data_IF_935608904954
#
_entry.id   IF_935608904954
#
_cell.length_a   1.000
_cell.length_b   1.000
_cell.length_c   1.000
_cell.angle_alpha   90.00
_cell.angle_beta   90.00
_cell.angle_gamma   90.00
#
_symmetry.space_group_name_H-M   'P 1'
#
loop_
_entity.id
_entity.type
_entity.pdbx_description
1 polymer ?
#
# COMPACT_ATOMS: atom_id res chain seq x y z
N UNK A 1 11.94 79.89 -48.81
CA UNK A 1 12.30 78.65 -49.19
C UNK A 1 11.71 77.83 -47.87
N UNK A 2 10.55 76.51 -48.13
CA UNK A 2 10.43 75.95 -46.77
C UNK A 2 10.94 74.52 -46.65
N UNK A 3 11.77 74.65 -45.47
CA UNK A 3 12.45 72.78 -45.24
C UNK A 3 11.07 72.52 -44.30
N UNK A 4 10.43 71.46 -45.00
CA UNK A 4 9.60 70.39 -45.06
C UNK A 4 10.31 69.40 -43.84
N UNK A 5 9.57 69.47 -42.14
CA UNK A 5 10.79 68.17 -41.57
C UNK A 5 9.65 66.82 -41.89
N UNK A 6 10.44 65.83 -41.67
CA UNK A 6 9.91 64.50 -42.01
C UNK A 6 10.09 63.95 -40.60
N UNK A 7 8.76 63.53 -40.11
CA UNK A 7 8.69 63.07 -38.65
C UNK A 7 8.44 61.57 -39.10
N UNK A 8 9.70 60.54 -38.17
CA UNK A 8 9.20 59.13 -38.40
C UNK A 8 8.78 58.33 -37.46
N UNK A 9 7.68 58.14 -37.31
CA UNK A 9 7.00 57.24 -36.17
C UNK A 9 7.44 55.75 -36.23
N UNK A 10 8.30 55.39 -34.84
CA UNK A 10 8.22 54.82 -34.63
C UNK A 10 7.63 54.04 -34.14
N UNK A 11 6.87 52.42 -34.21
CA UNK A 11 5.74 51.90 -33.86
C UNK A 11 6.63 50.53 -32.65
N UNK A 12 6.74 50.76 -31.86
CA UNK A 12 7.09 49.25 -30.98
C UNK A 12 6.03 48.54 -30.91
N UNK A 13 6.43 47.28 -31.20
CA UNK A 13 6.10 46.21 -31.11
C UNK A 13 5.90 45.93 -29.87
N UNK A 14 4.86 45.48 -29.13
CA UNK A 14 5.13 44.96 -27.69
C UNK A 14 4.55 43.39 -28.07
N UNK A 15 5.80 42.39 -27.57
CA UNK A 15 5.46 41.13 -28.02
C UNK A 15 4.79 40.75 -26.48
N UNK A 16 4.09 40.40 -26.49
CA UNK A 16 2.96 39.44 -25.24
C UNK A 16 3.53 38.47 -25.52
N UNK A 17 4.45 37.74 -24.73
CA UNK A 17 5.14 36.47 -24.33
C UNK A 17 3.94 35.85 -23.59
N UNK A 18 2.59 35.14 -24.60
CA UNK A 18 1.47 34.00 -24.03
C UNK A 18 2.44 33.21 -23.25
N UNK A 19 2.37 32.72 -21.70
CA UNK A 19 2.42 31.43 -21.52
C UNK A 19 1.20 30.72 -21.81
N UNK A 20 1.52 29.69 -22.86
CA UNK A 20 0.38 29.08 -23.03
C UNK A 20 0.66 27.99 -21.93
N UNK A 21 -0.10 27.61 -20.90
CA UNK A 21 -0.13 26.84 -19.71
C UNK A 21 -0.70 26.01 -20.81
N UNK A 22 -0.19 24.78 -21.11
CA UNK A 22 -0.29 23.39 -21.73
C UNK A 22 -1.46 22.32 -21.31
N UNK A 23 -3.12 22.55 -20.90
CA UNK A 23 -3.95 22.19 -20.79
C UNK A 23 -3.26 21.06 -21.40
N UNK A 24 -2.99 20.12 -19.91
CA UNK A 24 -2.81 18.48 -20.58
C UNK A 24 -4.31 18.22 -20.84
N UNK A 25 -4.44 17.55 -21.68
CA UNK A 25 -5.45 16.57 -22.05
C UNK A 25 -6.53 15.93 -20.69
N UNK A 26 -7.23 16.16 -20.14
CA UNK A 26 -8.24 15.73 -18.94
C UNK A 26 -8.73 14.24 -19.09
N UNK A 27 -8.00 13.29 -20.12
CA UNK A 27 -8.56 12.41 -20.21
C UNK A 27 -7.21 10.68 -19.91
N UNK A 28 -5.79 11.32 -19.48
CA UNK A 28 -4.78 10.64 -18.84
C UNK A 28 -5.11 10.00 -17.72
N UNK A 29 -5.89 9.02 -17.60
CA UNK A 29 -5.86 7.76 -16.81
C UNK A 29 -4.40 7.60 -15.87
N UNK A 30 -5.20 8.17 -14.53
CA UNK A 30 -3.71 8.34 -13.55
C UNK A 30 -3.23 6.83 -13.48
N UNK A 31 -1.81 6.64 -13.53
CA UNK A 31 -1.18 5.14 -13.85
C UNK A 31 -1.27 4.35 -12.25
N UNK A 32 -1.59 3.48 -12.45
CA UNK A 32 -1.16 2.93 -10.85
C UNK A 32 -0.69 1.74 -10.37
N UNK A 33 0.04 1.78 -9.53
CA UNK A 33 1.51 1.10 -8.90
C UNK A 33 0.21 0.26 -7.62
N UNK A 34 0.37 -0.99 -7.90
CA UNK A 34 -0.54 -2.09 -7.09
C UNK A 34 0.15 -2.36 -5.77
N UNK A 35 0.52 -1.91 -4.71
CA UNK A 35 1.86 -2.62 -3.72
C UNK A 35 1.18 -3.56 -2.88
N UNK A 36 -0.38 -3.99 -3.42
CA UNK A 36 -0.39 -5.50 -2.11
C UNK A 36 -0.74 -6.54 -3.26
N UNK A 37 -0.11 -6.91 -4.16
CA UNK A 37 -0.39 -8.07 -4.86
C UNK A 37 0.25 -9.20 -4.61
N UNK A 38 -1.35 -10.06 -4.25
CA UNK A 38 -1.14 -12.16 -3.74
C UNK A 38 -1.09 -12.83 -5.00
N UNK A 39 -0.28 -13.70 -5.23
CA UNK A 39 -0.49 -14.81 -5.94
C UNK A 39 -0.01 -16.24 -5.52
N UNK A 40 -0.69 -17.18 -5.74
CA UNK A 40 -0.18 -18.20 -4.85
C UNK A 40 -0.91 -19.60 -6.23
N UNK A 41 0.34 -20.70 -5.71
CA UNK A 41 -0.15 -21.98 -6.54
C UNK A 41 -0.16 -22.83 -5.87
N UNK A 42 -1.04 -23.64 -5.44
CA UNK A 42 -1.60 -24.67 -4.28
C UNK A 42 -0.47 -25.82 -4.39
N UNK A 43 -0.42 -25.92 -5.85
CA UNK A 43 0.40 -27.62 -6.43
C UNK A 43 1.93 -26.54 -5.71
N UNK A 44 1.92 -25.55 -5.43
CA UNK A 44 3.51 -25.26 -5.83
C UNK A 44 3.77 -24.61 -4.28
N UNK A 45 2.68 -24.18 -3.30
CA UNK A 45 3.18 -23.62 -2.24
C UNK A 45 1.92 -24.21 -0.82
N UNK A 46 2.41 -24.60 0.28
CA UNK A 46 1.49 -24.75 1.33
C UNK A 46 1.00 -23.65 2.58
N UNK A 47 -0.10 -23.06 2.41
CA UNK A 47 -0.80 -22.04 3.34
C UNK A 47 -1.62 -23.03 4.08
N UNK A 48 -0.60 -22.59 5.73
CA UNK A 48 -1.22 -23.04 6.52
C UNK A 48 -2.93 -22.84 6.93
N UNK A 49 -3.01 -21.22 6.33
CA UNK A 49 -4.48 -20.77 6.69
C UNK A 49 -5.44 -21.50 5.58
N UNK A 50 -5.24 -22.08 4.86
CA UNK A 50 -5.89 -22.34 3.35
C UNK A 50 -7.74 -23.17 3.85
N UNK A 51 -7.27 -23.82 4.59
CA UNK A 51 -8.08 -25.10 5.66
C UNK A 51 -9.11 -23.63 6.11
N UNK A 52 -8.92 -22.94 6.48
CA UNK A 52 -10.05 -21.85 7.54
C UNK A 52 -10.37 -21.12 6.26
N UNK A 53 -9.70 -20.61 5.39
CA UNK A 53 -10.08 -19.58 3.95
C UNK A 53 -11.52 -19.92 3.99
N UNK A 54 -12.17 -18.36 3.47
CA UNK A 54 -13.28 -18.52 2.65
C UNK A 54 -13.61 -19.12 1.78
N UNK A 55 -14.41 -19.38 0.84
CA UNK A 55 -14.55 -20.46 -0.31
C UNK A 55 -13.73 -19.80 -1.43
N UNK A 56 -14.23 -18.46 -1.57
CA UNK A 56 -13.90 -17.42 -2.51
C UNK A 56 -12.15 -17.69 -2.70
N UNK A 57 -11.53 -17.93 -1.50
CA UNK A 57 -10.10 -17.70 -1.90
C UNK A 57 -9.51 -18.99 -1.66
N UNK A 58 -10.29 -20.31 -1.64
CA UNK A 58 -10.00 -21.74 -1.95
C UNK A 58 -9.55 -22.78 -3.38
N UNK A 59 -8.63 -21.61 -3.94
CA UNK A 59 -8.29 -22.00 -5.26
C UNK A 59 -6.64 -21.47 -5.46
N UNK A 60 -6.39 -21.83 -6.31
CA UNK A 60 -5.03 -20.93 -6.74
C UNK A 60 -5.44 -19.74 -7.38
N UNK A 61 -4.38 -18.37 -7.22
CA UNK A 61 -4.90 -17.68 -8.06
C UNK A 61 -3.44 -16.84 -8.84
N UNK A 62 -3.29 -16.99 -10.10
CA UNK A 62 -2.67 -16.56 -10.88
C UNK A 62 -2.22 -15.54 -12.02
N UNK A 63 -1.17 -14.81 -12.70
CA UNK A 63 -1.32 -14.00 -13.54
C UNK A 63 -2.25 -13.88 -13.92
N UNK A 64 -3.00 -14.68 -14.77
CA UNK A 64 -4.08 -14.79 -15.80
C UNK A 64 -4.98 -13.84 -14.76
N UNK A 65 -5.52 -14.40 -13.34
CA UNK A 65 -6.38 -14.16 -12.86
C UNK A 65 -6.49 -12.80 -12.38
N UNK A 66 -5.28 -12.27 -12.13
CA UNK A 66 -4.75 -10.50 -11.65
C UNK A 66 -4.98 -9.50 -13.07
N UNK A 67 -4.49 -9.97 -13.99
CA UNK A 67 -4.49 -9.28 -15.35
C UNK A 67 -6.26 -9.12 -15.92
N UNK A 68 -7.38 -10.09 -15.48
CA UNK A 68 -7.98 -10.26 -15.87
C UNK A 68 -8.72 -9.14 -14.55
N UNK A 69 -8.40 -9.03 -13.57
CA UNK A 69 -9.07 -7.96 -12.29
C UNK A 69 -8.69 -7.38 -12.86
N UNK A 70 -7.56 -6.57 -13.01
CA UNK A 70 -7.32 -5.44 -12.96
C UNK A 70 -7.37 -4.75 -14.50
N UNK A 71 -8.11 -5.13 -15.70
CA UNK A 71 -8.04 -4.91 -17.52
C UNK A 71 -8.74 -3.58 -16.94
N UNK A 72 -8.57 -2.72 -17.68
CA UNK A 72 -9.02 -1.12 -17.80
C UNK A 72 -8.58 -0.68 -16.75
N UNK A 73 -8.11 -0.67 -15.61
CA UNK A 73 -7.62 -0.15 -14.36
C UNK A 73 -6.47 0.91 -14.59
N UNK A 74 -5.86 0.60 -15.85
CA UNK A 74 -4.12 1.47 -15.69
C UNK A 74 -3.29 0.96 -14.75
N UNK A 75 -3.41 -0.34 -14.38
CA UNK A 75 -2.14 -1.28 -13.54
C UNK A 75 -1.18 -1.05 -14.24
N UNK A 76 0.03 -0.62 -14.05
CA UNK A 76 1.26 -0.33 -14.87
C UNK A 76 2.56 -0.97 -13.96
N UNK A 77 2.76 -1.29 -12.89
CA UNK A 77 3.64 -1.97 -11.94
C UNK A 77 2.45 -2.56 -10.67
N UNK A 78 2.82 -3.81 -10.32
CA UNK A 78 2.93 -4.09 -9.06
C UNK A 78 3.65 -4.82 -8.08
N UNK A 79 3.40 -4.95 -6.89
CA UNK A 79 4.08 -5.21 -5.94
C UNK A 79 3.91 -6.64 -5.12
N UNK A 80 4.22 -7.91 -5.15
CA UNK A 80 3.88 -9.14 -4.48
C UNK A 80 3.86 -9.07 -3.38
N UNK A 81 3.18 -8.91 -2.00
CA UNK A 81 3.00 -9.53 -1.28
C UNK A 81 3.04 -10.81 -0.55
N UNK A 82 3.75 -11.20 0.23
CA UNK A 82 3.93 -12.87 0.33
C UNK A 82 2.77 -13.07 1.18
N UNK A 83 2.27 -13.94 1.21
CA UNK A 83 0.94 -15.50 1.08
C UNK A 83 0.68 -16.33 2.70
N UNK A 84 1.71 -15.86 3.31
CA UNK A 84 2.04 -17.03 4.70
C UNK A 84 2.39 -18.26 4.35
N UNK A 85 3.11 -18.53 3.16
CA UNK A 85 3.59 -19.93 3.24
C UNK A 85 4.10 -20.94 4.33
N UNK A 86 4.01 -21.61 4.46
CA UNK A 86 4.87 -22.38 5.66
C UNK A 86 6.30 -22.21 6.38
N UNK A 87 6.89 -22.24 7.31
CA UNK A 87 8.45 -21.59 7.42
C UNK A 87 9.20 -22.55 6.13
N UNK A 88 9.37 -23.71 6.27
CA UNK A 88 9.90 -24.49 5.18
C UNK A 88 10.18 -23.65 4.07
N UNK A 89 9.12 -23.36 3.31
CA UNK A 89 8.56 -22.68 1.57
C UNK A 89 9.00 -20.79 2.03
N UNK A 90 9.85 -20.37 2.47
CA UNK A 90 9.87 -19.16 2.60
C UNK A 90 10.90 -18.87 1.60
N UNK A 91 12.06 -19.98 1.52
CA UNK A 91 12.93 -19.42 0.33
C UNK A 91 12.17 -19.82 -1.09
N UNK A 92 11.46 -20.17 -1.43
CA UNK A 92 11.01 -20.76 -2.32
C UNK A 92 9.98 -19.77 -2.79
N UNK A 93 9.25 -19.06 -1.91
CA UNK A 93 8.74 -17.70 -2.14
C UNK A 93 9.54 -16.85 -2.39
N UNK A 94 10.71 -16.46 -1.69
CA UNK A 94 11.72 -15.39 -1.99
C UNK A 94 12.23 -15.29 -3.36
N UNK A 95 12.25 -16.88 -4.19
CA UNK A 95 12.49 -17.17 -5.17
C UNK A 95 11.70 -17.04 -6.19
N UNK A 96 10.44 -17.48 -6.25
CA UNK A 96 9.39 -17.02 -6.72
C UNK A 96 8.55 -15.72 -7.21
N UNK A 97 9.22 -14.72 -6.03
CA UNK A 97 8.71 -13.25 -5.92
C UNK A 97 10.06 -12.93 -7.47
N UNK A 98 11.24 -13.22 -7.27
CA UNK A 98 12.41 -12.63 -7.43
C UNK A 98 12.25 -13.29 -9.12
N UNK A 99 11.87 -14.94 -9.52
CA UNK A 99 11.42 -14.92 -10.91
C UNK A 99 10.36 -14.08 -11.84
N UNK A 100 8.93 -13.79 -10.85
CA UNK A 100 8.13 -13.33 -11.54
C UNK A 100 8.58 -11.72 -11.78
N UNK A 101 9.20 -11.10 -10.91
CA UNK A 101 9.77 -9.85 -11.11
C UNK A 101 10.84 -9.50 -11.79
N UNK A 102 11.03 -10.60 -13.05
CA UNK A 102 11.89 -10.68 -13.72
C UNK A 102 11.50 -10.85 -14.97
N UNK A 103 10.45 -11.18 -15.23
CA UNK A 103 9.24 -11.68 -16.34
C UNK A 103 8.53 -10.47 -16.72
N UNK A 104 8.88 -10.30 -18.22
CA UNK A 104 8.05 -9.15 -18.36
C UNK A 104 6.34 -9.22 -18.70
N UNK A 105 5.61 -10.49 -18.75
CA UNK A 105 4.40 -10.63 -18.68
C UNK A 105 3.90 -10.47 -17.56
N UNK A 106 4.30 -10.50 -16.26
CA UNK A 106 3.74 -9.52 -15.25
C UNK A 106 4.20 -8.25 -14.86
N UNK A 107 3.29 -7.73 -14.69
CA UNK A 107 3.18 -6.46 -14.16
C UNK A 107 4.17 -6.39 -12.67
N UNK A 108 4.23 -7.23 -11.80
CA UNK A 108 4.85 -7.30 -10.67
C UNK A 108 6.46 -7.19 -11.01
N UNK A 109 6.59 -6.31 -9.90
CA UNK A 109 8.39 -5.60 -10.48
C UNK A 109 9.02 -6.11 -9.20
N UNK A 110 8.71 -6.39 -8.28
CA UNK A 110 9.45 -6.23 -6.99
C UNK A 110 8.31 -6.60 -5.61
N UNK A 111 8.88 -6.82 -4.79
CA UNK A 111 8.01 -8.00 -3.20
C UNK A 111 8.49 -7.77 -2.38
N UNK A 112 7.70 -8.58 -1.27
CA UNK A 112 7.46 -8.47 0.08
C UNK A 112 7.70 -9.65 0.66
N UNK A 113 8.63 -10.65 1.50
CA UNK A 113 8.69 -11.49 1.47
C UNK A 113 8.09 -12.24 3.01
N UNK A 114 7.87 -13.31 3.31
CA UNK A 114 7.14 -14.09 4.54
C UNK A 114 8.93 -14.20 5.27
N UNK A 115 8.80 -14.48 7.09
CA UNK A 115 9.71 -14.41 7.74
C UNK A 115 9.04 -14.22 8.90
N UNK A 116 9.84 -14.67 9.85
CA UNK A 116 9.74 -15.00 11.31
C UNK A 116 10.88 -13.78 12.35
N UNK A 117 10.75 -12.82 11.94
CA UNK A 117 11.49 -12.13 12.89
C UNK A 117 12.07 -12.45 14.48
N UNK A 118 11.21 -12.93 15.19
CA UNK A 118 11.00 -13.82 16.41
C UNK A 118 12.19 -15.14 16.66
N UNK A 119 12.25 -15.49 15.48
CA UNK A 119 13.24 -16.26 15.11
C UNK A 119 15.14 -16.63 15.04
N UNK A 120 15.64 -17.05 16.21
CA UNK A 120 17.51 -16.72 16.30
C UNK A 120 17.79 -17.02 14.72
N UNK A 121 17.18 -18.12 13.91
CA UNK A 121 18.03 -18.03 12.37
C UNK A 121 17.87 -16.45 11.78
N UNK A 122 16.95 -15.57 12.01
CA UNK A 122 16.49 -14.95 11.02
C UNK A 122 17.59 -14.12 10.04
N UNK A 123 18.45 -13.62 10.74
CA UNK A 123 19.51 -13.24 10.41
C UNK A 123 20.23 -13.80 9.29
N UNK A 124 20.51 -15.59 9.27
CA UNK A 124 21.24 -16.58 8.24
C UNK A 124 19.84 -15.88 6.89
N UNK A 125 18.60 -16.50 7.28
CA UNK A 125 17.37 -16.39 6.19
C UNK A 125 17.50 -15.19 5.56
N UNK A 126 17.90 -13.32 5.81
CA UNK A 126 17.49 -12.33 5.51
C UNK A 126 18.40 -11.50 4.68
N UNK A 127 19.90 -12.05 4.86
CA UNK A 127 20.83 -11.49 4.89
C UNK A 127 21.73 -11.74 3.37
N UNK A 128 21.19 -13.47 2.37
CA UNK A 128 21.60 -13.20 1.35
C UNK A 128 20.56 -12.14 0.49
N UNK A 129 19.77 -11.52 0.89
CA UNK A 129 18.67 -11.07 0.20
C UNK A 129 18.87 -9.14 0.11
N UNK A 130 20.20 -9.08 0.88
CA UNK A 130 20.96 -7.48 0.68
C UNK A 130 20.63 -7.13 -0.39
N UNK A 131 21.28 -7.75 -1.21
CA UNK A 131 21.87 -7.16 -2.70
C UNK A 131 20.63 -7.84 -3.83
N UNK A 132 19.72 -8.21 -3.64
CA UNK A 132 18.65 -8.19 -4.66
C UNK A 132 17.86 -7.37 -4.58
N UNK A 133 17.43 -6.71 -5.91
CA UNK A 133 16.98 -5.77 -6.07
C UNK A 133 15.65 -5.93 -5.69
N UNK A 134 14.86 -7.49 -6.41
CA UNK A 134 13.70 -7.38 -6.67
C UNK A 134 12.67 -7.48 -4.69
N UNK A 135 13.65 -8.11 -4.03
CA UNK A 135 13.48 -8.12 -2.55
C UNK A 135 13.34 -6.71 -1.77
N UNK A 136 11.99 -5.88 -1.57
CA UNK A 136 12.33 -4.64 -1.05
C UNK A 136 11.89 -4.73 0.13
N UNK A 137 11.14 -5.94 0.82
CA UNK A 137 10.99 -5.57 2.58
C UNK A 137 11.01 -7.11 2.79
N UNK A 138 10.42 -7.18 4.03
CA UNK A 138 9.40 -8.48 4.90
C UNK A 138 8.23 -8.02 5.69
N UNK A 139 7.65 -9.23 5.51
CA UNK A 139 6.05 -9.04 6.29
C UNK A 139 5.98 -9.88 7.31
N UNK A 140 5.43 -9.75 8.34
CA UNK A 140 4.86 -11.11 9.45
C UNK A 140 3.48 -10.39 9.52
N UNK A 141 2.63 -11.60 9.52
CA UNK A 141 1.17 -11.60 9.86
C UNK A 141 1.02 -11.74 11.59
N UNK A 142 0.78 -10.47 12.15
CA UNK A 142 0.84 -10.70 13.51
C UNK A 142 -0.77 -10.59 14.10
N UNK A 143 -1.55 -10.23 13.50
CA UNK A 143 -3.10 -10.27 13.83
C UNK A 143 -3.45 -11.14 14.73
N UNK A 144 -2.94 -12.64 14.66
CA UNK A 144 -3.33 -13.44 15.53
C UNK A 144 -2.29 -13.59 16.72
N UNK A 145 -1.37 -12.91 16.25
CA UNK A 145 -0.48 -13.03 17.95
C UNK A 145 -0.90 -12.47 19.17
N UNK A 146 0.06 -12.69 20.67
CA UNK A 146 -0.72 -11.81 21.90
C UNK A 146 0.52 -10.35 21.82
N UNK A 147 -0.65 -9.95 22.73
CA UNK A 147 0.04 -8.26 22.72
C UNK A 147 1.59 -8.48 23.39
N UNK A 148 2.27 -7.39 22.75
CA UNK A 148 3.55 -7.11 22.75
C UNK A 148 4.44 -8.47 21.64
N UNK A 149 4.05 -8.82 21.01
CA UNK A 149 4.48 -10.23 20.74
C UNK A 149 6.21 -9.77 19.47
N UNK A 150 5.40 -8.38 19.12
CA UNK A 150 6.43 -7.72 18.20
C UNK A 150 7.44 -7.10 19.03
N UNK A 151 7.69 -7.06 20.39
CA UNK A 151 8.29 -6.18 21.14
C UNK A 151 9.88 -7.21 22.10
N UNK A 152 9.41 -8.35 21.42
CA UNK A 152 10.58 -8.86 21.81
C UNK A 152 11.51 -8.12 21.51
N UNK A 153 13.05 -9.33 22.02
CA UNK A 153 13.90 -8.29 22.11
C UNK A 153 14.44 -8.84 20.52
N UNK A 154 14.41 -10.52 20.09
CA UNK A 154 14.96 -11.07 19.00
C UNK A 154 14.31 -10.12 17.98
N UNK A 155 12.94 -10.00 18.12
CA UNK A 155 12.15 -9.44 17.03
C UNK A 155 12.41 -8.13 16.69
N UNK A 156 12.71 -7.01 17.87
CA UNK A 156 13.47 -6.04 17.42
C UNK A 156 14.39 -5.93 16.97
N UNK A 157 15.51 -6.83 17.23
CA UNK A 157 17.22 -6.64 16.85
C UNK A 157 16.41 -7.24 15.24
N UNK A 158 16.18 -8.18 14.76
CA UNK A 158 15.42 -8.92 13.83
C UNK A 158 15.21 -7.16 12.54
N UNK A 159 14.28 -6.16 12.88
CA UNK A 159 14.15 -5.26 12.46
C UNK A 159 14.66 -4.37 11.99
N UNK A 160 15.80 -4.02 12.90
CA UNK A 160 16.55 -3.32 13.00
C UNK A 160 17.68 -4.00 12.08
N UNK A 161 17.45 -5.25 11.71
CA UNK A 161 18.60 -5.72 10.65
C UNK A 161 17.73 -5.56 9.63
N UNK A 162 16.84 -5.41 9.21
CA UNK A 162 15.91 -5.05 7.90
C UNK A 162 16.90 -3.34 7.06
N UNK A 163 16.68 -3.19 8.62
CA UNK A 163 17.04 -1.18 7.99
C UNK A 163 18.49 -1.17 7.57
N UNK A 164 19.36 -1.79 8.36
CA UNK A 164 20.59 -1.88 7.86
C UNK A 164 21.01 -2.82 6.69
N UNK A 165 20.13 -3.57 6.08
CA UNK A 165 20.06 -3.96 4.97
C UNK A 165 19.27 -3.31 3.82
N UNK A 166 19.05 -2.08 3.84
CA UNK A 166 18.18 -1.66 3.05
C UNK A 166 16.47 -1.91 3.50
N UNK A 167 16.16 -2.62 3.70
CA UNK A 167 14.94 -3.55 3.58
C UNK A 167 14.10 -2.77 4.62
N UNK A 168 12.41 -2.73 4.41
CA UNK A 168 11.76 -2.29 5.05
C UNK A 168 10.81 -3.52 5.61
N UNK A 169 10.14 -2.92 7.03
CA UNK A 169 9.24 -3.84 7.30
C UNK A 169 7.84 -3.48 7.13
N UNK A 170 6.43 -4.54 6.62
CA UNK A 170 5.30 -4.27 6.55
C UNK A 170 4.57 -4.45 8.09
N UNK A 171 3.71 -3.82 8.47
CA UNK A 171 2.91 -3.83 9.84
C UNK A 171 1.46 -4.49 9.48
N UNK A 172 1.61 -6.22 9.75
CA UNK A 172 -0.15 -5.98 9.68
C UNK A 172 -0.30 -6.69 11.03
N UNK A 173 -1.39 -5.75 11.99
CA UNK A 173 -1.46 -6.09 13.26
C UNK A 173 -2.77 -5.80 13.81
N UNK A 174 -3.35 -6.17 14.81
CA UNK A 174 -5.01 -6.02 15.52
C UNK A 174 -4.61 -4.47 15.41
N UNK A 175 -6.33 -3.45 15.28
CA UNK A 175 -6.15 -2.18 15.06
C UNK A 175 -5.73 -2.05 17.02
N UNK A 176 -6.27 -3.01 17.73
CA UNK A 176 -5.96 -2.49 19.57
C UNK A 176 -4.71 -2.69 19.72
N UNK A 177 -3.52 -3.20 19.13
CA UNK A 177 -1.99 -3.62 18.80
C UNK A 177 -1.40 -2.73 18.44
N UNK A 178 -1.85 -1.75 17.63
CA UNK A 178 -1.45 -0.27 16.87
C UNK A 178 -0.77 0.48 18.20
N UNK A 179 -0.48 0.34 19.57
CA UNK A 179 0.68 0.84 20.01
C UNK A 179 1.72 -0.11 20.46
N UNK A 180 1.84 -1.09 20.48
CA UNK A 180 3.00 -2.02 19.72
C UNK A 180 3.81 -1.33 18.49
N UNK A 181 3.13 -1.50 17.64
CA UNK A 181 3.24 -1.29 16.62
C UNK A 181 4.15 -0.14 16.66
N UNK A 182 3.82 1.05 17.49
CA UNK A 182 4.37 2.70 17.71
C UNK A 182 5.45 2.26 18.38
N UNK A 183 5.80 1.31 19.61
CA UNK A 183 6.78 1.00 20.27
C UNK A 183 7.86 0.99 19.13
N UNK A 184 7.54 -0.41 18.49
CA UNK A 184 8.19 -0.96 17.52
C UNK A 184 8.91 -0.09 16.62
N UNK A 185 8.22 0.82 15.90
CA UNK A 185 8.69 1.70 14.96
C UNK A 185 9.65 2.82 15.83
N UNK A 186 9.01 3.34 17.02
CA UNK A 186 10.48 4.21 17.74
C UNK A 186 11.44 3.46 18.28
N UNK A 187 11.34 2.15 18.66
CA UNK A 187 12.64 1.46 18.81
C UNK A 187 13.44 0.67 17.29
N UNK A 188 13.25 1.14 16.04
CA UNK A 188 13.68 0.90 14.47
C UNK A 188 13.76 2.09 14.01
N UNK A 189 14.17 2.83 14.56
CA UNK A 189 14.38 4.35 13.42
C UNK A 189 15.00 4.42 11.99
N UNK A 190 16.15 3.49 12.17
CA UNK A 190 16.45 3.23 11.03
C UNK A 190 16.09 2.37 9.50
N UNK A 191 15.27 1.42 10.04
CA UNK A 191 13.68 1.16 9.18
C UNK A 191 12.59 1.78 8.69
N UNK A 192 12.46 1.28 7.47
CA UNK A 192 11.51 1.95 6.90
C UNK A 192 10.33 0.89 7.44
N UNK A 193 9.12 1.72 7.38
CA UNK A 193 7.60 0.96 8.24
C UNK A 193 6.47 1.32 7.07
N UNK A 194 6.11 0.09 6.84
CA UNK A 194 4.81 0.30 5.69
C UNK A 194 3.22 -0.20 6.96
N UNK A 195 2.48 0.72 7.48
CA UNK A 195 1.20 0.43 7.76
C UNK A 195 0.46 -0.06 6.72
N UNK A 196 0.26 -2.02 7.01
CA UNK A 196 -0.42 -1.94 5.99
C UNK A 196 -2.55 -1.53 6.20
N UNK A 197 -3.41 -1.92 5.40
CA UNK A 197 -4.86 -1.81 4.86
C UNK A 197 -5.41 -0.90 6.40
N UNK A 198 -4.68 0.13 6.19
CA UNK A 198 -4.99 1.68 7.20
C UNK A 198 -4.86 1.16 8.51
N UNK A 199 -3.56 0.63 8.99
CA UNK A 199 -3.44 0.00 10.53
C UNK A 199 -5.15 -1.16 10.56
N UNK A 200 -5.38 -1.93 9.82
CA UNK A 200 -6.17 -2.89 9.49
C UNK A 200 -7.45 -2.29 9.93
N UNK A 201 -7.81 -1.16 9.70
CA UNK A 201 -9.35 -0.79 10.00
C UNK A 201 -10.75 -1.31 9.81
N UNK A 202 -11.66 -1.80 10.96
CA UNK A 202 -12.48 -1.48 10.47
C UNK A 202 -13.49 -0.64 10.51
N UNK A 203 -14.26 -0.39 8.84
CA UNK A 203 -14.93 1.02 8.37
C UNK A 203 -16.11 0.67 9.44
N UNK A 204 -16.86 -0.44 10.58
CA UNK A 204 -18.32 -0.20 11.09
C UNK A 204 -17.70 0.66 12.08
N UNK A 205 -16.50 0.80 12.71
CA UNK A 205 -16.25 1.37 14.12
C UNK A 205 -16.71 2.99 13.68
N UNK A 206 -17.00 3.45 12.66
CA UNK A 206 -16.85 5.08 12.51
C UNK A 206 -18.31 5.15 11.43
N UNK A 207 -19.30 4.16 12.06
CA UNK A 207 -20.98 3.84 11.23
C UNK A 207 -21.51 4.09 12.86
N UNK A 208 -22.82 4.80 12.72
CA UNK A 208 -23.89 4.80 13.50
C UNK A 208 -24.15 2.73 13.54
N UNK A 209 -24.59 2.80 15.38
CA UNK A 209 -25.31 1.67 15.82
C UNK A 209 -26.29 0.68 14.33
N UNK A 210 -27.21 1.87 14.07
CA UNK A 210 -28.56 1.66 13.31
C UNK A 210 -27.81 1.39 11.77
N UNK A 211 -26.43 1.39 11.28
CA UNK A 211 -26.05 1.52 9.86
C UNK A 211 -24.79 0.44 9.67
N UNK A 212 -24.66 -0.47 11.15
CA UNK A 212 -23.62 -1.91 10.98
C UNK A 212 -24.47 -2.92 10.54
N UNK A 213 -25.90 -2.71 10.61
CA UNK A 213 -26.15 -4.18 10.18
C UNK A 213 -26.21 -5.41 11.12
N UNK A 214 -26.10 -4.53 12.69
CA UNK A 214 -26.21 -5.95 13.32
C UNK A 214 -24.60 -5.85 13.91
N UNK A 215 -23.32 -6.02 13.32
CA UNK A 215 -22.71 -6.05 13.16
C UNK A 215 -21.34 -5.39 14.26
N UNK A 216 -20.60 -6.15 15.67
CA UNK A 216 -19.63 -5.13 16.22
C UNK A 216 -18.18 -4.37 15.45
N UNK A 217 -18.51 -3.53 15.62
CA UNK A 217 -16.83 -3.22 14.70
C UNK A 217 -15.94 -4.20 15.85
N UNK A 218 -14.31 -4.36 15.23
CA UNK A 218 -12.97 -5.16 15.73
C UNK A 218 -12.55 -4.28 16.71
N UNK A 219 -12.80 -3.00 16.85
CA UNK A 219 -12.11 -1.80 17.69
C UNK A 219 -12.66 -0.59 17.77
N UNK A 220 -12.83 0.42 18.65
CA UNK A 220 -13.52 1.56 19.26
C UNK A 220 -12.52 2.67 18.00
N UNK A 221 -13.63 3.60 17.00
CA UNK A 221 -13.03 4.29 16.27
C UNK A 221 -12.08 5.60 16.86
N UNK A 222 -12.17 6.04 18.25
CA UNK A 222 -10.84 7.15 19.23
C UNK A 222 -9.52 5.90 19.33
N UNK A 223 -9.28 4.48 19.55
CA UNK A 223 -8.88 3.87 19.86
C UNK A 223 -7.67 3.83 18.80
N UNK A 224 -8.53 3.53 17.56
CA UNK A 224 -7.38 3.46 16.21
C UNK A 224 -7.23 4.92 15.62
N UNK A 225 -8.16 5.47 15.73
CA UNK A 225 -7.57 7.36 15.42
C UNK A 225 -6.44 7.44 15.92
N UNK A 226 -6.59 7.21 17.30
CA UNK A 226 -5.54 8.19 18.09
C UNK A 226 -3.78 7.37 18.01
N UNK A 227 -3.85 6.33 17.62
CA UNK A 227 -2.69 5.40 17.50
C UNK A 227 -2.63 5.68 16.50
N UNK A 228 -3.46 5.90 15.43
CA UNK A 228 -2.53 6.00 13.68
C UNK A 228 -2.40 7.17 13.27
N UNK A 229 -2.62 9.21 14.06
CA UNK A 229 -2.26 10.16 14.61
C UNK A 229 -0.66 9.75 15.22
N UNK A 230 -0.32 9.17 15.78
CA UNK A 230 0.72 8.86 16.68
C UNK A 230 2.08 7.96 15.32
N UNK A 231 1.23 7.26 14.81
CA UNK A 231 1.96 6.48 13.78
C UNK A 231 2.92 7.58 13.11
N UNK A 232 1.67 8.09 12.34
CA UNK A 232 1.74 9.39 11.13
C UNK A 232 2.59 10.06 11.34
N UNK A 233 2.91 10.61 13.08
CA UNK A 233 4.13 11.56 13.40
C UNK A 233 5.54 10.61 13.62
N UNK A 234 5.60 9.52 12.84
CA UNK A 234 6.61 9.10 12.88
C UNK A 234 6.92 8.82 11.60
N UNK A 235 8.82 9.62 11.46
CA UNK A 235 8.88 10.17 9.90
C UNK A 235 9.47 8.49 8.92
N UNK A 236 10.11 7.89 9.63
CA UNK A 236 9.97 6.15 8.98
C UNK A 236 8.69 5.66 8.28
N UNK A 237 7.63 6.14 8.65
CA UNK A 237 5.96 5.39 8.27
C UNK A 237 5.77 6.03 7.13
N UNK A 238 4.44 5.25 6.45
CA UNK A 238 3.68 5.23 5.48
C UNK A 238 2.67 4.35 5.28
N UNK A 239 1.94 5.10 5.09
CA UNK A 239 0.39 4.23 5.14
C UNK A 239 0.05 3.40 3.72
N UNK A 240 -0.40 2.37 3.73
CA UNK A 240 -1.00 1.49 2.48
C UNK A 240 -2.50 1.97 2.78
N UNK A 241 -3.24 2.16 1.96
CA UNK A 241 -4.62 2.51 1.43
C UNK A 241 -4.77 1.39 1.01
N UNK A 242 -5.44 -0.02 2.18
CA UNK A 242 -5.94 -1.35 1.22
C UNK A 242 -6.78 -1.74 2.05
N UNK A 243 -7.49 -3.02 1.74
CA UNK A 243 -7.63 -4.19 2.78
C UNK A 243 -9.20 -3.71 3.48
N UNK A 244 -9.72 -2.35 3.51
CA UNK A 244 -10.82 -1.97 4.26
C UNK A 244 -12.08 -2.68 3.88
N UNK A 245 -12.25 -2.78 2.23
CA UNK A 245 -13.18 -3.50 1.80
C UNK A 245 -13.75 -4.42 2.62
N UNK A 246 -13.06 -5.18 2.87
CA UNK A 246 -12.82 -7.38 3.49
C UNK A 246 -13.75 -6.93 5.11
N UNK A 247 -13.38 -6.26 6.08
CA UNK A 247 -14.24 -5.76 7.03
C UNK A 247 -15.20 -4.75 7.20
N UNK A 248 -15.43 -4.29 6.57
CA UNK A 248 -16.81 -2.98 6.12
C UNK A 248 -18.04 -4.34 6.26
N UNK A 249 -19.20 -3.58 5.92
CA UNK A 249 -20.56 -4.21 5.88
C UNK A 249 -20.51 -5.22 4.18
N UNK A 250 -21.45 -6.32 4.15
CA UNK A 250 -21.23 -6.93 2.64
C UNK A 250 -22.35 -6.00 1.78
N UNK A 251 -22.25 -4.96 1.86
CA UNK A 251 -22.96 -4.05 0.81
C UNK A 251 -22.35 -2.60 1.16
N UNK A 252 -20.92 -2.34 1.29
CA UNK A 252 -21.09 -1.02 1.78
C UNK A 252 -20.71 0.31 0.63
N UNK A 253 -20.58 0.95 0.89
CA UNK A 253 -20.77 2.49 0.13
C UNK A 253 -19.25 3.53 0.35
N UNK A 254 -19.16 3.79 -0.75
CA UNK A 254 -17.97 4.86 -0.56
C UNK A 254 -17.85 6.02 0.48
N UNK A 255 -19.14 6.11 1.16
CA UNK A 255 -19.03 7.02 2.65
C UNK A 255 -18.65 6.10 3.91
N UNK A 256 -19.23 4.64 3.65
CA UNK A 256 -18.63 3.65 4.80
C UNK A 256 -17.40 3.83 4.95
N UNK A 257 -16.51 3.44 3.85
CA UNK A 257 -14.95 3.93 3.60
C UNK A 257 -14.36 4.76 4.17
N UNK A 258 -14.65 6.12 3.31
CA UNK A 258 -14.32 7.39 3.32
C UNK A 258 -13.69 7.79 4.74
N UNK A 259 -14.61 7.87 6.43
CA UNK A 259 -14.01 8.21 7.12
C UNK A 259 -12.66 7.97 7.66
N UNK A 260 -12.04 6.62 7.11
CA UNK A 260 -10.86 5.59 7.36
C UNK A 260 -10.03 6.50 6.39
N UNK A 261 -10.49 6.23 5.23
CA UNK A 261 -9.40 6.50 3.48
C UNK A 261 -8.78 7.92 4.03
N UNK A 262 -9.65 9.14 4.31
CA UNK A 262 -9.67 10.48 4.91
C UNK A 262 -8.62 10.78 5.88
N UNK A 263 -9.13 10.41 6.91
CA UNK A 263 -8.35 9.78 8.35
C UNK A 263 -6.93 9.76 7.83
N UNK A 264 -6.18 8.97 7.23
CA UNK A 264 -5.37 8.25 7.06
C UNK A 264 -4.46 9.26 6.24
N UNK A 265 -5.43 9.74 5.10
CA UNK A 265 -4.66 10.92 4.03
C UNK A 265 -3.91 11.66 4.76
N UNK A 266 -5.01 11.94 5.56
CA UNK A 266 -5.12 13.82 6.39
C UNK A 266 -4.08 13.52 7.54
N UNK A 267 -3.56 12.66 8.09
CA UNK A 267 -2.57 12.14 9.16
C UNK A 267 -1.35 12.03 8.18
N UNK A 268 -1.47 10.99 7.52
CA UNK A 268 0.12 10.89 7.06
C UNK A 268 0.49 11.88 5.89
N UNK A 269 -0.60 12.82 5.52
CA UNK A 269 -0.18 13.69 4.38
C UNK A 269 0.44 13.00 2.67
N UNK A 270 0.14 13.70 1.97
CA UNK A 270 0.10 13.45 0.42
C UNK A 270 0.94 12.44 0.31
N UNK A 271 2.30 12.53 0.60
CA UNK A 271 3.78 12.16 0.46
C UNK A 271 3.82 10.64 1.28
N UNK A 272 3.27 10.26 2.17
CA UNK A 272 2.89 8.94 3.13
C UNK A 272 2.33 8.07 3.04
N UNK A 273 1.45 8.16 1.78
CA UNK A 273 0.72 7.24 1.49
C UNK A 273 0.45 6.90 0.43
N UNK A 274 -0.12 5.49 0.07
CA UNK A 274 0.28 4.65 -1.07
C UNK A 274 -0.82 3.58 -1.67
N UNK A 275 -1.56 3.20 -2.75
CA UNK A 275 -2.70 2.10 -2.80
C UNK A 275 -1.87 1.22 -3.12
N UNK A 276 -3.00 0.04 -2.12
CA UNK A 276 -3.44 -1.49 -2.42
C UNK A 276 -4.00 -2.01 -2.84
N UNK A 277 -3.82 -2.82 -4.10
CA UNK A 277 -5.05 -3.94 -4.31
C UNK A 277 -5.96 -4.79 -3.36
N UNK A 278 -4.66 -5.35 -2.57
CA UNK A 278 -4.79 -6.71 -1.70
C UNK A 278 -5.89 -7.51 -2.55
N UNK A 279 -5.49 -8.15 -3.34
CA UNK A 279 -5.85 -9.02 -4.48
C UNK A 279 -5.22 -10.01 -4.37
N UNK A 280 -6.10 -11.47 -3.90
CA UNK A 280 -7.02 -11.51 -4.03
C UNK A 280 -8.19 -11.45 -3.43
N UNK A 281 -7.60 -11.24 -1.59
CA UNK A 281 -8.48 -10.96 -0.40
C UNK A 281 -9.28 -10.01 -0.55
N UNK A 282 -9.46 -8.85 -1.43
CA UNK A 282 -10.15 -7.88 -1.58
C UNK A 282 -11.61 -8.44 -1.89
N UNK A 283 -11.44 -9.36 -2.52
CA UNK A 283 -12.95 -10.29 -3.14
C UNK A 283 -13.92 -10.61 -1.57
N UNK A 284 -13.53 -10.59 -0.58
CA UNK A 284 -13.74 -10.94 0.72
C UNK A 284 -15.17 -9.77 0.39
N UNK A 285 -14.73 -8.56 0.12
CA UNK A 285 -15.58 -7.83 0.07
C UNK A 285 -15.92 -6.98 -1.20
N UNK A 286 -14.91 -6.59 -2.24
CA UNK A 286 -15.74 -6.50 -3.32
C UNK A 286 -14.55 -6.70 -4.38
N UNK A 287 -15.25 -6.90 -5.72
CA UNK A 287 -14.09 -6.79 -6.71
C UNK A 287 -12.89 -5.63 -6.91
N UNK A 288 -12.06 -6.24 -7.81
CA UNK A 288 -10.52 -5.28 -7.71
C UNK A 288 -11.06 -3.41 -7.96
N UNK A 289 -11.80 -3.74 -9.19
CA UNK A 289 -12.61 -2.70 -9.81
C UNK A 289 -13.36 -1.70 -8.86
N UNK A 290 -14.21 -2.53 -8.41
CA UNK A 290 -15.22 -1.66 -7.20
C UNK A 290 -13.91 -0.99 -6.11
N UNK A 291 -12.95 -1.34 -5.89
CA UNK A 291 -12.19 -1.06 -4.68
C UNK A 291 -11.84 0.23 -5.31
N UNK A 292 -10.85 -0.14 -6.62
CA UNK A 292 -10.08 1.19 -7.11
C UNK A 292 -11.05 2.18 -7.22
N UNK A 293 -12.62 2.18 -7.99
CA UNK A 293 -13.27 3.14 -8.09
C UNK A 293 -13.98 3.99 -6.75
N UNK A 294 -14.12 3.25 -5.87
CA UNK A 294 -14.32 3.66 -4.31
C UNK A 294 -13.78 5.01 -3.98
N UNK A 295 -11.85 3.86 -3.59
CA UNK A 295 -11.26 4.97 -3.89
C UNK A 295 -10.54 6.49 -4.49
N UNK A 296 -10.87 6.47 -5.81
CA UNK A 296 -10.95 7.32 -6.99
C UNK A 296 -11.80 8.30 -6.82
N UNK A 297 -13.37 7.70 -6.11
CA UNK A 297 -14.67 8.68 -6.08
C UNK A 297 -14.55 9.48 -4.37
N UNK A 298 -13.90 8.54 -3.31
CA UNK A 298 -12.82 9.15 -2.03
C UNK A 298 -12.26 10.42 -2.10
N UNK A 299 -11.37 10.45 -3.29
CA UNK A 299 -10.57 10.97 -3.59
C UNK A 299 -10.79 12.54 -4.52
N UNK A 300 -11.29 11.98 -5.11
CA UNK A 300 -12.18 13.18 -6.31
C UNK A 300 -11.74 14.08 -6.17
N UNK A 301 -12.00 15.01 -4.97
CA UNK A 301 -11.83 16.76 -4.55
C UNK A 301 -10.57 16.84 -3.94
N UNK A 302 -9.37 16.11 -3.93
CA UNK A 302 -8.31 16.59 -3.41
C UNK A 302 -7.37 16.50 -5.11
N UNK A 303 -6.63 17.73 -4.82
CA UNK A 303 -5.82 18.02 -5.59
C UNK A 303 -5.13 16.65 -6.43
N UNK A 304 -5.20 17.12 -8.26
CA UNK A 304 -4.25 15.80 -8.86
C UNK A 304 -3.39 15.01 -8.80
N UNK A 305 -2.44 16.22 -8.08
CA UNK A 305 -1.05 15.73 -7.66
C UNK A 305 -1.06 14.86 -6.66
N UNK A 306 -1.66 15.34 -5.37
CA UNK A 306 -2.49 14.28 -4.36
C UNK A 306 -3.01 12.90 -5.13
N UNK A 307 -3.47 12.45 -6.00
CA UNK A 307 -4.12 11.24 -6.11
C UNK A 307 -2.98 10.94 -6.53
N UNK A 308 -2.08 11.49 -8.33
CA UNK A 308 -0.91 10.73 -8.62
C UNK A 308 -0.16 10.53 -7.37
N UNK A 309 0.40 11.22 -6.42
CA UNK A 309 1.38 10.52 -5.50
C UNK A 309 1.07 9.75 -4.65
N UNK A 310 -0.88 9.04 -4.09
CA UNK A 310 -1.77 7.97 -3.96
C UNK A 310 -1.54 7.07 -4.70
N UNK A 311 -1.61 6.62 -6.01
CA UNK A 311 -1.77 5.83 -6.85
C UNK A 311 -0.38 5.42 -7.75
N UNK A 312 0.60 6.20 -7.84
CA UNK A 312 1.55 6.09 -8.08
C UNK A 312 2.93 6.30 -7.99
N UNK A 313 3.09 7.60 -7.74
CA UNK A 313 4.26 8.12 -7.34
C UNK A 313 5.64 8.05 -6.24
N UNK A 314 4.01 7.87 -4.63
CA UNK A 314 4.90 7.17 -3.92
C UNK A 314 5.15 5.94 -3.84
N UNK A 315 4.43 5.05 -4.21
CA UNK A 315 5.10 3.37 -4.58
C UNK A 315 6.53 3.50 -4.88
N UNK A 316 6.57 4.32 -6.43
CA UNK A 316 7.42 4.08 -7.20
C UNK A 316 9.06 4.79 -6.17
N UNK A 317 8.74 5.95 -5.64
CA UNK A 317 9.86 6.05 -4.60
C UNK A 317 10.14 5.15 -3.59
N UNK A 318 8.99 4.93 -2.78
CA UNK A 318 9.04 4.10 -1.55
C UNK A 318 9.93 2.82 -1.83
N UNK A 319 9.48 1.81 -2.62
CA UNK A 319 9.99 0.81 -3.12
C UNK A 319 11.28 0.90 -4.71
N UNK A 320 11.37 1.36 -4.45
CA UNK A 320 12.45 2.36 -5.08
C UNK A 320 12.11 1.12 -6.82
N UNK A 321 11.17 1.78 -7.23
CA UNK A 321 10.69 0.57 -8.59
C UNK A 321 11.44 1.43 -9.87
N UNK A 322 12.03 1.18 -10.79
CA UNK A 322 12.93 1.14 -11.89
C UNK A 322 11.27 1.16 -13.05
#
# INVERSE_FOLDING_TARGET
>A
MNRRQFIATSATAAATAGCASLKRSSNEQVPIVDTHQHLWNLDRFKLAWMDEAPPVLKRSFHLADYLAATKGLNVVKAVYLEVDVIPEQHNDEAKFVTEISKDPRYPTVAGVISGRPENDGFADYITPYRDNPHIKGLRRLMESTPDGFCLQPQFIKSVQLLGKLGKHFEITIQPTQLNDALELVKRCPDTRFVIDHCGTADPKAFLPNNQRGGAKPSHEAKLWTTAMAKLADQPNTICKISGIGAPATPAWTTDELAPVVNQCLDRFGPERVMFGGDWPVCLLGARFDQWVNALKEIVSNRPVEHQRKLFHDNAVRFYQLA
#
